data_IF_226847019130
#
_entry.id   IF_226847019130
#
_cell.length_a   1.000
_cell.length_b   1.000
_cell.length_c   1.000
_cell.angle_alpha   90.00
_cell.angle_beta   90.00
_cell.angle_gamma   90.00
#
_symmetry.space_group_name_H-M   'P 1'
#
loop_
_entity.id
_entity.type
_entity.pdbx_description
1 polymer ?
#
# COMPACT_ATOMS: atom_id res chain seq x y z
N UNK A 1 -18.08 -1.30 -37.98
CA UNK A 1 -16.96 -2.47 -37.19
C UNK A 1 -16.52 -1.96 -35.91
N UNK A 2 -16.85 -3.21 -35.08
CA UNK A 2 -16.00 -2.50 -33.36
C UNK A 2 -14.82 -3.15 -33.59
N UNK A 3 -13.98 -2.00 -33.30
CA UNK A 3 -12.35 -2.28 -33.27
C UNK A 3 -12.04 -2.16 -31.38
N UNK A 4 -11.64 -3.29 -31.11
CA UNK A 4 -11.46 -3.00 -29.27
C UNK A 4 -9.63 -2.04 -29.30
N UNK A 5 -9.92 -0.83 -28.93
CA UNK A 5 -8.86 0.18 -29.37
C UNK A 5 -7.63 -0.44 -28.18
N UNK A 6 -7.89 -1.25 -27.77
CA UNK A 6 -6.23 -1.41 -26.68
C UNK A 6 -5.97 -2.86 -27.05
N UNK A 7 -5.99 -3.63 -27.92
CA UNK A 7 -6.17 -4.77 -29.03
C UNK A 7 -5.10 -4.94 -29.74
N UNK A 8 -3.69 -5.74 -29.39
CA UNK A 8 -2.84 -4.93 -30.78
C UNK A 8 -2.86 -6.40 -31.13
N UNK A 9 -3.18 -6.72 -32.25
CA UNK A 9 -3.55 -7.65 -33.48
C UNK A 9 -2.12 -8.33 -33.61
N UNK A 10 -0.97 -7.99 -33.86
CA UNK A 10 -0.13 -8.77 -33.98
C UNK A 10 0.38 -9.69 -32.77
N UNK A 11 0.44 -9.11 -31.81
CA UNK A 11 0.76 -9.64 -30.89
C UNK A 11 -0.04 -10.40 -30.18
N UNK A 12 -1.80 -10.38 -30.16
CA UNK A 12 -3.06 -11.22 -29.89
C UNK A 12 -2.74 -10.74 -29.04
N UNK A 13 -2.74 -9.71 -28.00
CA UNK A 13 -2.45 -8.94 -26.50
C UNK A 13 -2.99 -7.45 -26.67
N UNK A 14 -3.35 -7.26 -25.18
CA UNK A 14 -3.72 -6.24 -24.80
C UNK A 14 -2.56 -5.51 -23.96
N UNK A 15 -1.84 -4.41 -24.28
CA UNK A 15 -0.50 -3.97 -23.78
C UNK A 15 -0.84 -3.52 -22.24
N UNK A 16 -2.43 -2.79 -22.02
CA UNK A 16 -2.93 -2.20 -20.76
C UNK A 16 -4.15 -2.94 -20.02
N UNK A 17 -4.41 -3.84 -20.03
CA UNK A 17 -5.34 -4.31 -19.51
C UNK A 17 -5.27 -5.21 -18.01
N UNK A 18 -4.23 -5.55 -17.80
CA UNK A 18 -3.45 -6.22 -16.52
C UNK A 18 -3.64 -5.40 -15.22
N UNK A 19 -4.44 -5.77 -14.65
CA UNK A 19 -5.14 -5.38 -12.94
C UNK A 19 -4.31 -6.17 -12.20
N UNK A 20 -3.11 -5.67 -11.52
CA UNK A 20 -2.42 -6.30 -10.62
C UNK A 20 -3.27 -6.46 -9.34
N UNK A 21 -4.66 -5.80 -8.63
CA UNK A 21 -4.99 -5.62 -7.86
C UNK A 21 -6.67 -6.29 -8.06
N UNK A 22 -7.36 -7.32 -7.05
CA UNK A 22 -8.32 -8.26 -7.36
C UNK A 22 -9.51 -6.69 -6.33
N UNK A 23 -9.24 -5.66 -6.53
CA UNK A 23 -9.98 -4.98 -6.26
C UNK A 23 -11.42 -4.57 -6.77
N UNK A 24 -12.96 -4.41 -6.75
CA UNK A 24 -13.52 -3.69 -8.19
C UNK A 24 -13.59 -2.39 -7.52
N UNK A 25 -14.92 -1.80 -8.77
CA UNK A 25 -14.94 -0.38 -8.97
C UNK A 25 -16.03 -0.22 -7.24
N UNK A 26 -15.63 1.28 -6.51
CA UNK A 26 -16.11 0.94 -5.03
C UNK A 26 -16.55 2.73 -4.60
N UNK A 27 -17.46 2.92 -4.50
CA UNK A 27 -17.90 4.48 -3.50
C UNK A 27 -16.73 4.24 -2.21
N UNK A 28 -15.54 4.61 -2.74
CA UNK A 28 -14.48 5.05 -1.30
C UNK A 28 -14.64 6.20 -0.54
N UNK A 29 -15.13 7.29 -1.15
CA UNK A 29 -15.69 8.41 -0.51
C UNK A 29 -16.75 8.88 0.27
N UNK A 30 -17.64 7.69 -0.15
CA UNK A 30 -18.87 7.65 0.40
C UNK A 30 -20.11 8.69 -0.14
N UNK A 31 -19.67 9.18 -1.56
CA UNK A 31 -20.69 10.15 -2.35
C UNK A 31 -21.53 9.93 -3.12
N UNK A 32 -21.64 8.49 -3.22
CA UNK A 32 -22.86 7.77 -3.75
C UNK A 32 -22.29 7.40 -5.17
N UNK A 33 -21.13 8.30 -5.64
CA UNK A 33 -20.36 7.55 -7.01
C UNK A 33 -19.48 6.70 -6.83
N UNK A 34 -19.07 5.64 -8.07
CA UNK A 34 -18.05 4.49 -7.65
C UNK A 34 -17.08 5.19 -8.24
N UNK A 35 -15.61 4.70 -7.97
CA UNK A 35 -14.61 4.88 -8.18
C UNK A 35 -14.12 3.68 -8.87
N UNK A 36 -13.30 4.24 -10.17
CA UNK A 36 -12.53 3.11 -10.78
C UNK A 36 -11.27 2.62 -10.06
N UNK A 37 -10.67 1.76 -9.27
CA UNK A 37 -9.45 1.34 -8.72
C UNK A 37 -8.41 1.58 -10.20
N UNK A 38 -7.02 1.92 -9.96
CA UNK A 38 -6.18 2.14 -11.08
C UNK A 38 -4.82 1.71 -10.51
N UNK A 39 -3.93 0.83 -10.49
CA UNK A 39 -2.79 0.32 -10.04
C UNK A 39 -2.07 1.28 -10.81
N UNK A 40 -0.89 1.84 -9.61
CA UNK A 40 0.55 2.49 -10.42
C UNK A 40 1.59 2.41 -9.56
N UNK A 41 2.90 2.23 -10.46
CA UNK A 41 3.99 1.41 -9.54
C UNK A 41 4.40 2.61 -8.71
N UNK A 42 4.58 2.16 -7.20
CA UNK A 42 5.37 2.88 -6.08
C UNK A 42 6.51 2.99 -6.79
N UNK A 43 7.20 3.94 -6.06
CA UNK A 43 8.53 4.67 -6.29
C UNK A 43 9.18 3.49 -5.75
N UNK A 44 10.70 2.55 -6.66
CA UNK A 44 11.14 2.37 -5.78
C UNK A 44 10.62 0.52 -5.73
N UNK A 45 10.14 0.01 -6.15
CA UNK A 45 9.06 -0.84 -5.84
C UNK A 45 9.48 -1.71 -7.00
N UNK A 46 9.56 -1.04 -8.29
CA UNK A 46 9.84 -1.74 -9.81
C UNK A 46 11.13 -2.33 -10.24
N UNK A 47 12.57 -1.69 -8.96
CA UNK A 47 13.68 -1.15 -8.76
C UNK A 47 13.51 -3.17 -8.28
N UNK A 48 14.13 -3.55 -9.74
CA UNK A 48 14.55 -5.33 -10.18
C UNK A 48 16.17 -4.98 -10.31
N UNK A 49 16.59 -3.85 -9.66
CA UNK A 49 18.02 -3.95 -9.24
C UNK A 49 18.12 -3.55 -8.04
N UNK A 50 18.76 -4.82 -6.89
CA UNK A 50 19.05 -5.22 -5.90
C UNK A 50 19.58 -4.18 -4.89
N UNK A 51 19.64 -3.13 -5.26
CA UNK A 51 19.90 -1.77 -4.36
C UNK A 51 18.83 -1.27 -3.16
N UNK A 52 17.74 -1.38 -3.65
CA UNK A 52 16.83 -0.61 -2.77
C UNK A 52 16.14 -2.09 -1.13
N UNK A 53 16.19 -2.95 -2.10
CA UNK A 53 15.60 -4.69 -1.51
C UNK A 53 17.07 -4.75 -0.58
N UNK A 54 18.36 -4.76 -0.98
CA UNK A 54 19.92 -5.24 -0.14
C UNK A 54 20.02 -3.99 0.81
N UNK A 55 19.65 -2.75 0.74
CA UNK A 55 19.55 -1.49 1.77
C UNK A 55 18.69 -1.57 2.68
N UNK A 56 17.73 -2.22 2.43
CA UNK A 56 16.53 -2.84 3.11
C UNK A 56 16.66 -3.73 3.98
N UNK A 57 17.56 -4.80 3.28
CA UNK A 57 18.00 -5.76 3.99
C UNK A 57 19.68 -5.48 5.26
N UNK A 58 19.89 -4.18 4.65
CA UNK A 58 21.33 -4.48 5.41
C UNK A 58 20.86 -3.46 6.62
N UNK A 59 19.43 -2.86 6.77
CA UNK A 59 18.90 -1.96 8.00
C UNK A 59 17.76 -3.26 8.90
N UNK A 60 17.54 -3.82 8.18
CA UNK A 60 16.48 -5.05 9.23
C UNK A 60 17.31 -5.66 9.79
N UNK A 61 17.11 -6.36 10.68
CA UNK A 61 17.68 -7.56 11.78
C UNK A 61 16.91 -8.71 10.84
N UNK A 62 15.94 -9.25 9.64
CA UNK A 62 15.21 -10.29 9.62
C UNK A 62 15.73 -10.10 7.96
N UNK A 63 16.70 -11.39 7.30
CA UNK A 63 17.12 -11.69 5.95
C UNK A 63 16.29 -11.79 5.06
N UNK A 64 14.91 -11.91 4.97
CA UNK A 64 14.41 -11.63 3.92
C UNK A 64 13.89 -10.39 2.84
N UNK A 65 14.56 -10.63 1.96
CA UNK A 65 14.55 -9.89 0.83
C UNK A 65 13.18 -9.48 0.70
N UNK A 66 12.26 -7.95 0.68
CA UNK A 66 10.90 -7.76 0.21
C UNK A 66 10.43 -8.29 -1.15
N UNK A 67 9.27 -9.35 -0.59
CA UNK A 67 9.35 -9.93 -1.93
C UNK A 67 8.25 -9.46 -2.96
N UNK A 68 7.83 -8.21 -2.79
CA UNK A 68 6.71 -8.35 -3.78
C UNK A 68 7.06 -6.35 -4.10
N UNK A 69 6.58 -6.72 -5.32
CA UNK A 69 6.55 -5.43 -6.06
C UNK A 69 5.16 -4.65 -5.55
N UNK A 70 4.74 -3.41 -4.77
CA UNK A 70 3.87 -2.77 -4.40
C UNK A 70 3.51 -1.88 -5.20
N UNK A 71 2.53 -1.60 -5.42
CA UNK A 71 1.84 -0.68 -5.82
C UNK A 71 0.55 0.45 -4.80
N UNK A 72 0.54 1.61 -5.39
CA UNK A 72 -0.47 2.23 -4.82
C UNK A 72 -1.71 2.76 -5.61
N UNK A 73 -2.85 2.32 -5.01
CA UNK A 73 -4.47 2.58 -5.86
C UNK A 73 -4.67 4.39 -6.50
N UNK A 74 -4.72 4.49 -7.08
CA UNK A 74 -5.42 5.55 -7.39
C UNK A 74 -6.79 5.23 -7.66
N UNK A 75 -7.82 5.63 -7.18
CA UNK A 75 -9.54 5.48 -6.87
C UNK A 75 -9.46 6.88 -7.64
N UNK A 76 -10.00 6.85 -8.57
CA UNK A 76 -10.42 7.81 -9.83
C UNK A 76 -11.70 7.78 -10.04
N UNK A 77 -12.79 9.11 -10.23
CA UNK A 77 -13.69 8.99 -10.89
C UNK A 77 -14.10 10.15 -12.39
N UNK A 78 -14.77 9.34 -13.07
CA UNK A 78 -14.72 9.88 -14.06
C UNK A 78 -16.11 11.41 -14.54
N UNK A 79 -15.00 12.28 -14.55
CA UNK A 79 -15.96 13.63 -14.44
C UNK A 79 -15.48 14.99 -15.22
N UNK A 80 -16.53 15.66 -16.12
CA UNK A 80 -16.21 16.54 -17.16
C UNK A 80 -15.03 15.53 -18.36
N UNK A 81 -15.68 14.42 -18.84
CA UNK A 81 -15.16 13.73 -19.56
C UNK A 81 -13.46 13.69 -19.39
N UNK A 82 -12.94 13.40 -18.32
CA UNK A 82 -11.66 13.41 -17.72
C UNK A 82 -11.69 12.58 -16.48
N UNK A 83 -10.70 11.45 -15.84
CA UNK A 83 -10.75 10.99 -15.40
C UNK A 83 -9.66 11.69 -14.03
N UNK A 84 -10.40 11.59 -12.98
CA UNK A 84 -9.77 12.85 -11.46
C UNK A 84 -9.45 11.48 -10.44
N UNK A 85 -8.59 11.98 -9.70
CA UNK A 85 -7.93 11.25 -8.39
C UNK A 85 -8.86 11.66 -7.32
N UNK A 86 -9.74 11.30 -6.91
CA UNK A 86 -10.21 11.46 -5.93
C UNK A 86 -9.85 11.03 -4.08
N UNK A 87 -8.99 9.80 -4.52
CA UNK A 87 -8.15 9.50 -3.14
C UNK A 87 -7.26 8.83 -4.02
N UNK A 88 -5.65 8.46 -2.78
CA UNK A 88 -4.73 7.36 -3.06
C UNK A 88 -5.16 6.15 -1.86
N UNK A 89 -4.57 4.91 -1.92
CA UNK A 89 -4.09 4.19 -0.90
C UNK A 89 -3.45 2.67 -1.45
N UNK A 90 -2.67 2.57 -0.16
CA UNK A 90 -1.77 1.21 0.03
C UNK A 90 -3.26 -0.01 0.53
N UNK A 91 -2.39 -1.08 -0.57
CA UNK A 91 -3.76 -2.09 0.13
C UNK A 91 -2.82 -3.33 -0.16
N UNK A 92 -2.87 -4.04 1.06
CA UNK A 92 -2.76 -5.32 1.21
C UNK A 92 -3.55 -6.61 1.48
N UNK A 93 -3.56 -6.96 0.45
CA UNK A 93 -4.55 -8.14 -0.21
C UNK A 93 -4.60 -9.50 0.98
N UNK A 94 -3.21 -9.64 1.59
CA UNK A 94 -3.09 -10.74 2.18
C UNK A 94 -3.20 -10.39 3.85
N UNK A 95 -2.75 -9.14 4.03
CA UNK A 95 -3.61 -8.85 5.33
C UNK A 95 -4.73 -8.11 5.75
N UNK A 96 -5.85 -8.31 4.53
CA UNK A 96 -7.20 -7.84 3.99
C UNK A 96 -7.16 -6.48 4.93
N UNK A 97 -6.56 -5.23 4.62
CA UNK A 97 -6.92 -3.72 4.38
C UNK A 97 -6.24 -3.18 3.59
N UNK A 98 -7.27 -1.95 3.33
CA UNK A 98 -6.66 -0.89 2.61
C UNK A 98 -6.23 0.62 3.48
N UNK A 99 -4.96 1.12 3.56
CA UNK A 99 -4.48 2.19 3.94
C UNK A 99 -4.68 3.21 2.70
N UNK A 100 -5.68 4.31 3.40
CA UNK A 100 -5.45 5.31 2.19
C UNK A 100 -4.59 6.57 2.58
N UNK A 101 -3.88 6.93 2.11
CA UNK A 101 -2.59 7.97 2.18
C UNK A 101 -2.79 8.91 1.23
N UNK A 102 -2.33 10.30 2.07
CA UNK A 102 -2.45 11.42 1.89
C UNK A 102 -2.08 11.84 0.24
N UNK A 103 -2.60 12.15 -0.51
CA UNK A 103 -1.60 12.90 -1.94
C UNK A 103 -0.93 13.33 -1.59
N UNK A 104 -0.08 14.17 -0.71
CA UNK A 104 1.44 14.61 -0.67
C UNK A 104 2.28 13.43 -0.10
N UNK A 105 2.04 12.02 0.02
CA UNK A 105 2.91 11.14 0.32
C UNK A 105 3.29 10.43 -1.17
N UNK A 106 1.98 10.69 -2.10
CA UNK A 106 3.00 10.08 -3.24
C UNK A 106 3.50 10.35 -4.09
N UNK A 107 4.43 9.68 -4.42
CA UNK A 107 5.98 10.08 -5.57
C UNK A 107 7.11 10.02 -4.56
N UNK A 108 6.48 9.77 -2.89
CA UNK A 108 7.28 10.61 -1.28
C UNK A 108 7.72 9.49 -0.54
N UNK A 109 7.02 8.43 -0.51
CA UNK A 109 6.74 6.78 0.02
C UNK A 109 6.45 5.75 -0.71
N UNK A 110 7.78 5.11 -0.26
CA UNK A 110 7.68 3.65 -1.00
C UNK A 110 7.24 2.81 0.61
N UNK A 111 7.08 1.08 0.04
CA UNK A 111 6.52 0.18 0.77
C UNK A 111 7.35 -0.91 0.50
N UNK A 112 8.15 -1.54 1.91
CA UNK A 112 8.47 -2.81 1.65
C UNK A 112 7.74 -3.64 2.23
N UNK A 113 7.08 -4.94 2.00
CA UNK A 113 6.60 -5.87 2.21
C UNK A 113 6.81 -6.85 2.52
N UNK A 114 7.09 -7.56 4.03
CA UNK A 114 7.03 -9.20 4.04
C UNK A 114 5.37 -9.91 4.87
N UNK A 115 5.65 -11.02 4.82
CA UNK A 115 4.49 -11.78 5.65
C UNK A 115 4.13 -11.08 7.01
N UNK A 116 3.02 -10.56 7.11
CA UNK A 116 2.83 -9.93 8.80
C UNK A 116 3.12 -8.55 8.78
N UNK A 117 3.98 -7.83 8.07
CA UNK A 117 4.83 -6.42 8.28
C UNK A 117 4.75 -6.07 6.89
N UNK A 118 4.39 -4.60 6.61
CA UNK A 118 4.46 -3.94 5.97
C UNK A 118 5.25 -2.46 6.36
N UNK A 119 6.42 -2.15 5.72
CA UNK A 119 7.50 -0.76 6.24
C UNK A 119 7.12 0.08 5.15
N UNK A 120 7.11 1.38 5.55
CA UNK A 120 6.68 2.47 4.92
C UNK A 120 7.84 3.22 5.28
N UNK A 121 8.78 3.90 4.09
CA UNK A 121 10.00 4.81 3.97
C UNK A 121 10.09 5.61 3.19
N UNK A 122 10.47 7.31 3.73
CA UNK A 122 10.81 7.82 2.54
C UNK A 122 11.58 7.28 1.35
N UNK A 123 10.88 8.26 0.01
CA UNK A 123 11.42 7.98 -0.90
C UNK A 123 11.82 9.32 -1.42
N UNK A 124 13.24 9.49 -1.92
CA UNK A 124 14.48 10.06 -2.30
C UNK A 124 13.69 10.27 -4.15
N UNK A 125 13.05 11.02 -4.43
CA UNK A 125 12.82 10.60 -6.30
C UNK A 125 14.02 11.42 -6.73
N UNK A 126 14.43 12.42 -6.42
CA UNK A 126 15.83 12.92 -6.99
C UNK A 126 17.04 11.91 -7.04
N UNK A 127 17.58 11.45 -6.28
CA UNK A 127 17.81 10.31 -5.90
C UNK A 127 18.12 8.72 -6.53
N UNK A 128 16.79 8.89 -6.30
CA UNK A 128 15.97 7.01 -7.03
C UNK A 128 16.29 6.11 -5.48
N UNK A 129 16.27 6.63 -4.26
CA UNK A 129 17.19 6.12 -3.49
C UNK A 129 15.95 5.87 -2.09
N UNK A 130 16.20 4.96 -1.60
CA UNK A 130 15.30 4.40 0.13
C UNK A 130 15.72 5.44 1.08
N UNK A 131 14.53 6.48 1.94
CA UNK A 131 15.35 6.52 3.22
C UNK A 131 15.12 6.51 4.28
N UNK A 132 14.44 6.89 5.21
CA UNK A 132 14.59 6.43 6.36
C UNK A 132 12.73 5.70 6.41
N UNK A 133 13.09 4.80 7.38
CA UNK A 133 11.69 4.33 8.16
C UNK A 133 10.72 5.31 8.32
N UNK A 134 9.95 5.50 8.21
CA UNK A 134 8.67 6.24 8.32
C UNK A 134 7.82 5.83 9.10
N UNK A 135 7.23 4.23 9.10
CA UNK A 135 6.22 3.52 9.82
C UNK A 135 6.11 2.53 9.37
N UNK A 136 5.35 1.76 10.22
CA UNK A 136 5.06 0.12 10.07
C UNK A 136 4.19 -0.25 10.57
N UNK A 137 3.18 -0.72 9.71
CA UNK A 137 1.84 -1.81 9.77
C UNK A 137 2.25 -2.95 9.81
N UNK A 138 1.91 -3.37 11.14
CA UNK A 138 2.08 -5.51 11.45
C UNK A 138 0.40 -5.83 11.55
N UNK A 139 0.53 -7.15 11.43
CA UNK A 139 -0.93 -7.85 11.50
C UNK A 139 -0.61 -8.96 11.96
N UNK A 140 -0.96 -9.75 12.91
CA UNK A 140 -1.12 -11.44 13.64
C UNK A 140 -2.14 -11.90 14.48
N UNK A 141 -2.39 -12.99 14.79
CA UNK A 141 -3.84 -13.94 15.02
C UNK A 141 -3.60 -13.21 16.69
N UNK A 142 -4.89 -12.81 17.08
CA UNK A 142 -5.00 -12.36 18.58
C UNK A 142 -4.47 -13.31 19.45
N UNK A 143 -4.27 -14.52 19.40
CA UNK A 143 -3.82 -15.73 20.17
C UNK A 143 -2.50 -16.31 20.02
N UNK A 144 -1.48 -15.14 19.08
CA UNK A 144 -0.11 -15.44 18.99
C UNK A 144 0.61 -14.51 19.96
N UNK A 145 0.92 -15.53 21.34
CA UNK A 145 1.75 -14.74 22.38
C UNK A 145 2.70 -13.98 21.51
N UNK A 146 3.56 -14.54 21.00
CA UNK A 146 5.01 -14.53 20.44
C UNK A 146 4.57 -13.42 19.74
N UNK A 147 3.77 -13.45 18.56
CA UNK A 147 3.47 -11.49 17.87
C UNK A 147 3.07 -10.58 19.44
N UNK A 148 2.38 -10.67 20.10
CA UNK A 148 1.86 -10.07 21.09
C UNK A 148 3.35 -9.15 21.52
N UNK A 149 4.18 -9.95 22.04
CA UNK A 149 5.40 -9.68 22.90
C UNK A 149 6.14 -9.07 21.85
N UNK A 150 6.31 -9.55 20.59
CA UNK A 150 7.47 -8.57 19.83
C UNK A 150 6.52 -7.16 19.73
N UNK A 151 4.74 -6.93 19.75
CA UNK A 151 4.98 -5.96 19.16
C UNK A 151 4.32 -5.11 20.42
N UNK A 152 4.81 -5.44 21.57
CA UNK A 152 4.14 -4.95 22.62
C UNK A 152 3.80 -3.43 23.33
N UNK A 153 5.17 -2.62 21.88
CA UNK A 153 5.03 -1.25 22.28
C UNK A 153 4.58 -0.60 20.84
N UNK A 154 4.04 -0.81 20.21
CA UNK A 154 3.20 -0.73 18.86
C UNK A 154 1.61 -0.49 19.63
N UNK A 155 1.01 0.57 18.66
CA UNK A 155 -0.59 1.23 18.78
C UNK A 155 -1.17 0.46 18.19
N UNK A 156 -2.56 0.30 18.46
CA UNK A 156 -3.60 -0.50 17.85
C UNK A 156 -4.19 0.69 16.81
N UNK A 157 -4.04 -0.03 15.91
CA UNK A 157 -4.93 0.21 14.34
C UNK A 157 -6.39 0.16 14.51
N UNK A 158 -6.34 -1.52 14.51
CA UNK A 158 -8.09 -2.12 14.83
C UNK A 158 -7.87 -3.83 15.02
N UNK A 159 -8.90 -4.26 15.33
CA UNK A 159 -9.09 -6.07 14.93
C UNK A 159 -10.58 -6.57 14.15
N UNK A 160 -9.55 -7.00 13.56
CA UNK A 160 -10.93 -8.03 12.78
C UNK A 160 -10.76 -10.09 12.83
N UNK A 161 -11.91 -10.12 13.07
CA UNK A 161 -11.71 -11.59 13.51
C UNK A 161 -11.05 -12.15 14.30
N UNK A 162 -10.19 -12.59 14.17
CA UNK A 162 -8.55 -13.34 14.66
C UNK A 162 -7.80 -12.29 14.85
N UNK A 163 -7.72 -11.33 13.36
CA UNK A 163 -6.60 -10.73 13.47
C UNK A 163 -6.56 -9.69 14.09
N UNK A 164 -5.50 -9.23 14.46
CA UNK A 164 -4.85 -7.47 15.41
C UNK A 164 -4.00 -6.88 14.16
N UNK A 165 -4.11 -5.32 14.07
CA UNK A 165 -3.51 -4.66 13.22
C UNK A 165 -2.66 -3.74 14.20
N UNK A 166 -1.70 -3.78 14.09
CA UNK A 166 -1.13 -2.50 14.95
C UNK A 166 0.12 -1.32 14.20
N UNK A 167 0.35 -0.82 14.97
CA UNK A 167 1.67 0.29 14.03
C UNK A 167 2.45 1.06 15.09
N UNK A 168 3.92 1.32 14.24
CA UNK A 168 4.72 2.31 15.13
C UNK A 168 4.91 3.14 14.09
N UNK A 169 5.13 4.68 14.59
CA UNK A 169 5.39 5.71 14.02
C UNK A 169 7.16 6.20 14.26
N UNK A 170 7.84 6.00 13.78
CA UNK A 170 9.70 6.87 14.30
C UNK A 170 9.50 8.08 14.44
N UNK A 171 10.72 8.51 14.35
CA UNK A 171 10.87 10.23 14.91
C UNK A 171 10.62 10.47 13.37
N UNK A 172 11.38 9.89 12.47
CA UNK A 172 11.37 10.84 11.09
C UNK A 172 9.81 10.63 10.27
N UNK A 173 9.32 9.59 10.92
CA UNK A 173 7.71 9.42 10.37
C UNK A 173 7.18 11.00 10.99
N UNK A 174 7.11 11.12 12.03
CA UNK A 174 6.52 12.20 12.62
C UNK A 174 6.99 13.56 12.08
N UNK A 175 8.45 13.99 11.97
CA UNK A 175 9.13 14.84 10.93
C UNK A 175 8.68 14.88 9.53
N UNK A 176 8.14 13.99 8.99
CA UNK A 176 8.02 13.46 7.98
C UNK A 176 6.67 14.31 7.75
N UNK A 177 5.84 13.89 9.14
CA UNK A 177 4.09 14.74 8.97
C UNK A 177 3.35 13.46 9.15
N UNK A 178 3.52 12.22 9.07
CA UNK A 178 2.65 10.88 9.94
C UNK A 178 2.62 11.53 11.27
N UNK A 179 0.65 10.92 11.72
CA UNK A 179 0.34 11.11 12.61
C UNK A 179 -0.53 10.50 12.82
N UNK A 180 -0.50 10.02 14.42
CA UNK A 180 -1.22 8.67 14.90
C UNK A 180 -3.27 8.86 14.03
N UNK A 181 -3.96 10.26 13.77
CA UNK A 181 -5.46 10.43 13.56
C UNK A 181 -4.79 10.10 11.80
N UNK A 182 -3.91 10.31 11.32
CA UNK A 182 -3.93 9.87 9.60
C UNK A 182 -4.20 8.13 9.55
N UNK A 183 -2.93 7.68 9.93
CA UNK A 183 -3.27 6.05 10.44
C UNK A 183 -4.24 5.73 10.37
N UNK A 184 -5.00 5.84 11.77
CA UNK A 184 -6.28 5.33 12.52
C UNK A 184 -7.47 5.84 11.79
N UNK A 185 -7.56 6.90 11.34
CA UNK A 185 -8.48 7.14 10.53
C UNK A 185 -8.79 6.82 9.12
N UNK A 186 -7.73 6.56 8.20
CA UNK A 186 -7.75 5.96 7.08
C UNK A 186 -7.48 4.48 6.78
N UNK A 187 -7.35 3.80 8.17
CA UNK A 187 -7.42 2.14 8.42
C UNK A 187 -8.50 1.93 8.00
N UNK A 188 -8.61 0.82 6.41
CA UNK A 188 -10.37 -0.43 6.11
C UNK A 188 -9.78 -1.34 6.28
N UNK A 189 -10.72 -2.51 6.93
CA UNK A 189 -10.17 -3.81 6.69
C UNK A 189 -11.55 -4.50 6.31
N UNK A 190 -12.69 -3.08 6.87
CA UNK A 190 -14.02 -3.66 6.10
C UNK A 190 -14.39 -4.38 4.76
N UNK A 191 -13.63 -2.93 3.92
CA UNK A 191 -13.96 -3.57 1.95
C UNK A 191 -13.31 -4.94 2.00
N UNK A 192 -12.25 -5.74 2.50
CA UNK A 192 -11.16 -6.61 1.80
C UNK A 192 -11.95 -7.24 2.87
N UNK A 193 -12.44 -7.35 3.73
CA UNK A 193 -12.98 -8.81 4.84
C UNK A 193 -12.06 -9.00 6.00
N UNK A 194 -11.47 -8.42 5.98
CA UNK A 194 -10.16 -8.51 7.11
C UNK A 194 -9.53 -10.13 6.24
N UNK A 195 -7.98 -10.23 7.03
CA UNK A 195 -7.35 -11.16 6.78
C UNK A 195 -8.27 -12.70 6.73
N UNK A 196 -8.07 -13.17 4.93
CA UNK A 196 -9.13 -14.58 5.33
C UNK A 196 -8.22 -15.77 6.02
#
# INVERSE_FOLDING_TARGET
>A
TLAAPLFDVSTQSTSQTLRHMKITCQDIDSDGFLEIPVSVDMPGSSVADNSAVALAAANSKDESAPTKSVYYTKWVKFRDDRLRAVQYSVIDEDAGYILSIPSSWVGRVTVLGNEGQWDFYHWNSSEEKLGNLLFSVYYYDKNDEQAKNKNKNAKLLTSYGSTTYVYTITDAGYDFGVKDDILTSNFNTTILGGKK
#
